data_IF_832235028822
#
_entry.id   IF_832235028822
#
_cell.length_a   1.000
_cell.length_b   1.000
_cell.length_c   1.000
_cell.angle_alpha   90.00
_cell.angle_beta   90.00
_cell.angle_gamma   90.00
#
_symmetry.space_group_name_H-M   'P 1'
#
loop_
_entity.id
_entity.type
_entity.pdbx_description
1 polymer ?
#
# COMPACT_ATOMS: atom_id res chain seq x y z
N UNK A 1 8.53 18.35 -20.18
CA UNK A 1 8.11 17.60 -19.23
C UNK A 1 6.94 17.80 -18.27
N UNK A 2 5.83 17.90 -18.41
CA UNK A 2 5.13 18.32 -17.00
C UNK A 2 5.26 17.12 -15.96
N UNK A 3 5.67 18.00 -14.93
CA UNK A 3 5.37 17.67 -13.54
C UNK A 3 4.03 17.35 -13.47
N UNK A 4 3.41 15.96 -13.49
CA UNK A 4 1.98 15.41 -13.36
C UNK A 4 2.13 15.86 -11.66
N UNK A 5 0.74 16.51 -11.26
CA UNK A 5 0.67 16.97 -9.81
C UNK A 5 0.40 15.47 -9.42
N UNK A 6 1.14 14.93 -8.45
CA UNK A 6 1.46 13.44 -7.61
C UNK A 6 -0.16 13.90 -6.99
N UNK A 7 -1.29 13.41 -7.15
CA UNK A 7 -2.13 13.98 -6.10
C UNK A 7 -3.08 12.36 -5.66
N UNK A 8 -3.33 12.47 -4.16
CA UNK A 8 -3.75 11.28 -3.15
C UNK A 8 -5.26 11.31 -2.97
N UNK A 9 -5.60 9.89 -3.56
CA UNK A 9 -7.04 9.68 -3.17
C UNK A 9 -7.37 8.69 -2.70
N UNK A 10 -7.73 8.57 -1.31
CA UNK A 10 -8.63 7.54 -0.20
C UNK A 10 -9.77 7.54 -0.79
N UNK A 11 -9.57 5.77 -1.41
CA UNK A 11 -10.96 5.13 -1.17
C UNK A 11 -11.18 4.05 -0.57
N UNK A 12 -12.87 3.70 -0.02
CA UNK A 12 -13.51 3.08 0.82
C UNK A 12 -14.28 2.28 -0.17
N UNK A 13 -14.74 0.71 0.45
CA UNK A 13 -15.60 -0.07 0.76
C UNK A 13 -16.91 0.07 0.94
N UNK A 14 -18.12 0.44 0.11
CA UNK A 14 -19.66 0.10 1.06
C UNK A 14 -19.83 1.73 1.28
N UNK A 15 -19.23 2.48 1.62
CA UNK A 15 -19.74 3.57 2.72
C UNK A 15 -18.18 4.87 2.35
N UNK A 16 -18.18 5.74 2.17
CA UNK A 16 -17.18 7.01 1.97
C UNK A 16 -17.05 7.22 3.78
N UNK A 17 -17.77 6.96 4.40
CA UNK A 17 -17.95 7.16 5.81
C UNK A 17 -17.05 6.16 6.19
N UNK A 18 -15.86 6.03 6.93
CA UNK A 18 -15.09 4.55 7.49
C UNK A 18 -15.11 5.01 8.92
N UNK A 19 -15.29 4.30 9.75
CA UNK A 19 -14.76 4.35 10.97
C UNK A 19 -13.85 3.48 11.53
N UNK A 20 -12.74 3.78 11.86
CA UNK A 20 -11.15 3.07 12.24
C UNK A 20 -11.46 2.28 13.39
N UNK A 21 -10.78 1.14 13.38
CA UNK A 21 -10.78 0.50 14.99
C UNK A 21 -10.44 1.32 16.00
N UNK A 22 -10.32 2.41 16.52
CA UNK A 22 -10.08 3.64 17.11
C UNK A 22 -11.43 4.60 17.23
N UNK A 23 -11.71 4.32 16.45
CA UNK A 23 -13.74 4.96 16.74
C UNK A 23 -13.35 6.05 15.69
N UNK A 24 -12.15 6.70 15.08
CA UNK A 24 -12.07 7.84 13.92
C UNK A 24 -12.62 7.66 13.05
N UNK A 25 -13.44 8.76 12.93
CA UNK A 25 -14.53 8.86 11.36
C UNK A 25 -13.37 9.29 10.56
N UNK A 26 -13.23 9.07 9.01
CA UNK A 26 -12.96 9.10 8.22
C UNK A 26 -13.57 9.61 7.00
N UNK A 27 -13.94 10.03 6.13
CA UNK A 27 -14.67 10.51 4.61
C UNK A 27 -13.60 10.26 3.76
N UNK A 28 -13.80 9.08 3.03
CA UNK A 28 -12.78 8.94 1.85
C UNK A 28 -13.18 10.10 0.75
N UNK A 29 -12.38 9.82 0.15
CA UNK A 29 -12.60 10.84 -1.29
C UNK A 29 -13.79 9.99 -2.56
N UNK A 30 -13.56 8.97 -2.52
CA UNK A 30 -14.11 8.33 -3.21
C UNK A 30 -14.81 6.64 -2.96
N UNK A 31 -15.42 6.16 -3.49
CA UNK A 31 -15.84 4.69 -3.32
C UNK A 31 -14.76 3.73 -4.02
N UNK A 32 -14.26 2.56 -3.63
CA UNK A 32 -13.25 1.92 -4.74
C UNK A 32 -13.70 1.82 -6.33
N UNK A 33 -15.60 1.12 -5.86
CA UNK A 33 -16.25 0.54 -6.94
C UNK A 33 -16.11 2.07 -7.85
N UNK A 34 -16.16 2.93 -7.49
CA UNK A 34 -16.27 4.29 -8.43
C UNK A 34 -15.35 5.01 -9.61
N UNK A 35 -13.50 4.47 -8.81
CA UNK A 35 -12.65 4.99 -8.97
C UNK A 35 -11.97 4.38 -10.72
N UNK A 36 -11.77 5.20 -11.46
CA UNK A 36 -11.04 5.17 -12.81
C UNK A 36 -10.04 4.45 -12.51
N UNK A 37 -9.42 3.13 -12.57
CA UNK A 37 -8.47 2.75 -11.85
C UNK A 37 -6.93 2.96 -13.21
N UNK A 38 -7.56 3.41 -14.24
CA UNK A 38 -6.55 3.44 -15.60
C UNK A 38 -5.81 5.02 -15.23
N UNK A 39 -6.30 5.73 -14.58
CA UNK A 39 -5.28 6.65 -14.80
C UNK A 39 -4.68 6.59 -13.06
N UNK A 40 -4.98 5.86 -12.54
CA UNK A 40 -4.01 5.40 -11.04
C UNK A 40 -2.50 4.59 -11.43
N UNK A 41 -1.37 5.14 -10.89
CA UNK A 41 -0.58 4.95 -10.99
C UNK A 41 0.28 3.54 -9.89
N UNK A 42 -0.54 3.73 -8.56
CA UNK A 42 -0.20 2.76 -7.84
C UNK A 42 -1.41 2.56 -6.79
N UNK A 43 -1.60 1.61 -6.81
CA UNK A 43 -2.46 1.16 -5.34
C UNK A 43 -1.95 0.38 -3.81
N UNK A 44 -2.19 1.28 -2.63
CA UNK A 44 -1.94 1.11 -1.54
C UNK A 44 -2.39 0.52 -0.75
N UNK A 45 -2.43 -0.40 -0.10
CA UNK A 45 -3.17 -1.45 0.99
C UNK A 45 -2.82 -0.86 2.25
N UNK A 46 -3.67 -0.14 3.37
CA UNK A 46 -3.49 -0.30 4.56
C UNK A 46 -3.53 -1.42 5.53
N UNK A 47 -2.80 -1.34 6.69
CA UNK A 47 -3.21 -2.59 7.08
C UNK A 47 -4.15 -2.30 8.07
N UNK A 48 -4.61 -2.80 9.37
CA UNK A 48 -5.13 -2.74 10.84
C UNK A 48 -6.31 -3.61 10.39
N UNK A 49 -6.47 -4.70 11.77
CA UNK A 49 -8.08 -5.21 11.89
C UNK A 49 -9.18 -4.43 12.16
N UNK A 50 -10.44 -4.88 12.35
CA UNK A 50 -10.79 -5.62 11.11
C UNK A 50 -10.63 -5.47 9.15
N UNK A 51 -9.83 -4.04 8.90
CA UNK A 51 -9.75 -3.71 7.43
C UNK A 51 -9.35 -4.63 6.83
N UNK A 52 -8.09 -5.11 7.44
CA UNK A 52 -7.10 -6.27 6.44
C UNK A 52 -7.85 -7.25 5.84
N UNK A 53 -8.30 -8.03 6.22
CA UNK A 53 -10.03 -9.42 5.89
C UNK A 53 -10.97 -8.72 5.07
N UNK A 54 -11.76 -7.41 5.53
CA UNK A 54 -12.50 -6.42 4.54
C UNK A 54 -12.02 -6.30 3.32
N UNK A 55 -10.52 -5.83 2.90
CA UNK A 55 -9.82 -5.87 1.76
C UNK A 55 -9.90 -6.89 1.08
N UNK A 56 -9.48 -8.26 1.63
CA UNK A 56 -9.02 -9.50 1.07
C UNK A 56 -10.47 -9.67 0.22
N UNK A 57 -11.56 -9.62 1.18
CA UNK A 57 -13.22 -10.08 0.77
C UNK A 57 -13.72 -8.99 0.01
N UNK A 58 -13.09 -7.95 -0.84
CA UNK A 58 -13.64 -7.14 -1.54
C UNK A 58 -12.94 -7.14 -3.06
N UNK A 59 -14.10 -7.70 -3.95
CA UNK A 59 -13.45 -7.97 -5.23
C UNK A 59 -12.64 -7.08 -5.67
N UNK A 60 -13.57 -6.18 -5.99
CA UNK A 60 -12.64 -4.30 -6.53
C UNK A 60 -11.61 -4.49 -5.97
N UNK A 61 -11.15 -4.45 -4.69
CA UNK A 61 -9.27 -4.59 -4.31
C UNK A 61 -8.64 -5.89 -4.85
N UNK A 62 -9.36 -6.50 -4.65
CA UNK A 62 -8.30 -7.66 -5.01
C UNK A 62 -7.90 -7.82 -6.76
N UNK A 63 -9.07 -7.71 -7.44
CA UNK A 63 -8.55 -7.89 -8.80
C UNK A 63 -8.19 -6.39 -9.16
N UNK A 64 -8.07 -5.35 -8.68
CA UNK A 64 -7.45 -4.21 -8.79
C UNK A 64 -5.97 -4.75 -8.68
N UNK A 65 -5.46 -4.83 -7.16
CA UNK A 65 -4.24 -5.01 -7.09
C UNK A 65 -3.54 -6.58 -8.08
N UNK A 66 -4.35 -7.62 -8.28
CA UNK A 66 -4.04 -8.54 -9.34
C UNK A 66 -3.61 -7.63 -10.80
N UNK A 67 -4.47 -7.03 -11.13
CA UNK A 67 -4.12 -6.43 -12.43
C UNK A 67 -2.84 -5.59 -12.65
N UNK A 68 -2.80 -4.60 -11.01
CA UNK A 68 -1.81 -3.94 -11.20
C UNK A 68 -0.93 -4.70 -11.10
N UNK A 69 -0.27 -5.47 -10.43
CA UNK A 69 0.99 -6.45 -10.61
C UNK A 69 0.78 -6.52 -11.06
N UNK A 70 0.19 -7.69 -12.08
CA UNK A 70 0.55 -8.75 -13.54
C UNK A 70 0.91 -7.11 -14.55
N UNK A 71 0.38 -6.08 -14.66
CA UNK A 71 0.61 -4.98 -15.70
C UNK A 71 1.88 -4.36 -15.45
N UNK A 72 2.21 -4.30 -14.71
CA UNK A 72 3.33 -3.40 -13.89
C UNK A 72 3.22 -2.42 -13.43
N UNK A 73 1.84 -1.79 -13.17
CA UNK A 73 1.63 -0.86 -12.43
C UNK A 73 2.29 -1.02 -10.86
N UNK A 74 2.28 -0.06 -9.92
CA UNK A 74 2.77 -0.13 -8.51
C UNK A 74 1.31 -1.24 -7.77
N UNK A 75 1.67 -1.86 -7.19
CA UNK A 75 1.18 -2.31 -5.72
C UNK A 75 1.89 -2.50 -4.35
N UNK A 76 1.43 -1.33 -3.39
CA UNK A 76 2.55 -1.14 -2.13
C UNK A 76 1.16 -2.29 -1.11
N UNK A 77 1.97 -2.55 -0.04
CA UNK A 77 0.98 -2.61 1.47
C UNK A 77 1.27 -2.86 2.48
N UNK A 78 1.39 -2.04 3.79
CA UNK A 78 1.66 -2.08 5.20
C UNK A 78 0.79 -3.10 5.65
N UNK A 79 1.65 -3.70 7.16
CA UNK A 79 1.64 -3.83 7.94
C UNK A 79 0.61 -5.28 8.31
N UNK A 80 -0.34 -5.62 8.18
CA UNK A 80 -1.46 -6.69 8.31
C UNK A 80 -1.34 -6.93 6.55
N UNK A 81 -1.83 -6.10 5.53
CA UNK A 81 -2.15 -5.93 4.53
C UNK A 81 -1.41 -6.83 3.40
N UNK A 82 0.03 -6.63 3.36
CA UNK A 82 0.70 -7.82 2.56
C UNK A 82 0.49 -9.28 2.66
N UNK A 83 -0.59 -9.61 3.72
CA UNK A 83 -1.16 -10.76 3.89
C UNK A 83 -2.16 -11.07 2.81
N UNK A 84 -2.61 -9.51 2.10
CA UNK A 84 -3.95 -9.69 1.07
C UNK A 84 -3.22 -10.19 0.05
N UNK A 85 -2.00 -9.99 -0.46
CA UNK A 85 -1.29 -9.88 -1.56
C UNK A 85 -0.53 -11.35 -1.50
N UNK A 86 -0.69 -11.92 -0.61
CA UNK A 86 0.55 -13.07 -0.76
C UNK A 86 -0.95 -14.01 -0.43
N UNK A 87 -2.31 -13.59 -0.13
CA UNK A 87 -3.18 -14.67 -0.73
C UNK A 87 -3.41 -15.32 -1.88
N UNK A 88 -3.51 -13.67 -2.79
CA UNK A 88 -3.32 -13.19 -4.17
C UNK A 88 -2.43 -14.33 -5.02
N UNK A 89 -1.64 -14.78 -4.34
CA UNK A 89 -0.32 -15.22 -5.41
C UNK A 89 0.93 -14.12 -5.79
N UNK A 90 0.55 -12.94 -5.48
CA UNK A 90 1.45 -11.79 -5.94
C UNK A 90 2.34 -11.57 -4.99
N UNK A 91 2.57 -12.66 -4.32
CA UNK A 91 3.91 -12.93 -3.24
C UNK A 91 4.94 -13.67 -3.95
N UNK A 92 4.52 -14.42 -4.77
CA UNK A 92 5.10 -16.07 -4.83
C UNK A 92 6.75 -15.61 -5.32
N UNK A 93 7.29 -16.34 -4.58
CA UNK A 93 9.15 -16.14 -5.16
C UNK A 93 9.49 -14.38 -4.99
N UNK A 94 8.60 -13.85 -4.26
CA UNK A 94 9.40 -11.91 -3.91
C UNK A 94 9.68 -12.03 -3.04
N UNK A 95 10.48 -11.32 -2.77
CA UNK A 95 11.13 -10.54 -1.61
C UNK A 95 9.96 -10.03 -0.80
N UNK A 96 9.34 -9.79 0.74
CA UNK A 96 8.40 -8.75 1.16
C UNK A 96 8.85 -8.87 3.02
N UNK A 97 7.64 -8.00 3.15
CA UNK A 97 7.66 -7.78 4.66
C UNK A 97 6.22 -7.46 4.87
N UNK A 98 6.33 -7.84 6.45
CA UNK A 98 4.74 -7.33 7.23
C UNK A 98 4.99 -7.24 8.56
N UNK A 99 3.85 -6.89 9.49
CA UNK A 99 3.89 -6.94 10.78
C UNK A 99 4.37 -8.36 10.83
N UNK A 100 4.88 -8.62 12.17
CA UNK A 100 5.88 -9.46 12.95
C UNK A 100 4.47 -10.52 13.05
N UNK A 101 3.43 -9.93 13.02
CA UNK A 101 2.14 -11.35 13.82
C UNK A 101 1.40 -11.84 12.41
N UNK A 102 2.28 -11.39 11.05
CA UNK A 102 1.36 -11.48 9.97
C UNK A 102 2.65 -12.13 8.74
N UNK A 103 3.80 -12.22 9.51
CA UNK A 103 4.85 -12.71 8.20
C UNK A 103 5.10 -14.06 8.10
N UNK A 104 3.97 -15.35 8.74
CA UNK A 104 3.77 -16.35 8.46
C UNK A 104 2.27 -16.69 7.74
N UNK A 105 2.16 -15.69 7.38
CA UNK A 105 0.92 -15.33 5.88
C UNK A 105 1.71 -15.01 4.62
N UNK A 106 2.12 -14.72 4.99
CA UNK A 106 3.38 -14.66 3.71
C UNK A 106 3.73 -15.84 2.39
N UNK A 107 2.68 -16.39 2.59
CA UNK A 107 3.00 -17.73 1.62
C UNK A 107 3.21 -17.65 0.41
N UNK A 108 4.81 -18.23 0.39
CA UNK A 108 5.43 -18.03 -0.98
C UNK A 108 6.56 -17.13 -0.87
N UNK A 109 6.51 -15.96 -0.52
CA UNK A 109 7.53 -14.98 -0.27
C UNK A 109 8.47 -15.05 0.54
N UNK A 110 9.93 -14.45 -0.14
CA UNK A 110 11.06 -14.52 0.85
C UNK A 110 10.93 -13.36 2.15
N UNK A 111 10.58 -13.67 3.22
CA UNK A 111 10.32 -12.94 4.15
C UNK A 111 11.45 -12.07 4.80
N UNK A 112 11.20 -10.62 5.06
CA UNK A 112 12.36 -10.04 5.48
C UNK A 112 11.71 -8.98 7.00
N UNK A 113 12.82 -9.31 7.82
CA UNK A 113 12.72 -7.76 9.09
C UNK A 113 12.88 -6.94 8.74
N UNK A 114 12.56 -6.54 7.63
CA UNK A 114 12.81 -4.74 7.17
C UNK A 114 11.20 -3.61 7.22
N UNK A 115 12.31 -2.61 7.53
CA UNK A 115 11.08 -1.09 7.91
C UNK A 115 10.31 -1.26 6.35
N UNK A 116 11.10 -1.52 5.18
CA UNK A 116 10.50 -0.76 3.74
C UNK A 116 11.42 -1.95 2.87
N UNK A 117 10.66 -3.22 1.93
CA UNK A 117 10.91 -4.07 1.00
C UNK A 117 10.37 -3.77 -0.30
N UNK A 118 11.28 -3.52 -1.33
CA UNK A 118 11.08 -3.38 -2.37
C UNK A 118 11.15 -4.79 -3.53
N UNK A 119 9.96 -4.98 -4.90
CA UNK A 119 10.97 -6.09 -5.20
C UNK A 119 9.79 -6.07 -6.77
N UNK A 120 10.77 -5.81 -7.38
CA UNK A 120 9.58 -5.18 -8.84
C UNK A 120 8.70 -3.76 -8.62
N UNK A 121 7.78 -4.31 -8.75
CA UNK A 121 6.63 -3.25 -8.86
C UNK A 121 5.53 -3.40 -7.55
N UNK A 122 5.92 -4.03 -6.38
CA UNK A 122 5.76 -4.64 -5.62
C UNK A 122 6.41 -4.02 -4.30
N UNK A 123 5.82 -3.28 -3.20
CA UNK A 123 6.55 -2.27 -1.66
C UNK A 123 5.59 -2.77 -0.93
N UNK A 124 6.70 -3.03 0.00
CA UNK A 124 5.73 -3.93 1.55
C UNK A 124 6.47 -3.31 3.12
N UNK A 125 6.01 -3.07 3.67
CA UNK A 125 6.23 -2.34 4.64
C UNK A 125 5.72 -3.09 6.11
N UNK A 126 6.60 -3.27 7.13
CA UNK A 126 6.13 -3.83 8.57
C UNK A 126 4.99 -3.20 9.21
N UNK A 127 5.10 -1.84 9.25
CA UNK A 127 4.07 -1.34 9.95
C UNK A 127 4.02 -0.21 10.47
N UNK A 128 2.96 0.61 11.38
CA UNK A 128 3.11 1.86 12.11
C UNK A 128 4.42 2.69 11.98
N UNK A 129 5.40 1.90 12.91
CA UNK A 129 6.84 2.54 12.79
C UNK A 129 7.31 2.51 11.35
N UNK A 130 8.10 1.96 10.22
CA UNK A 130 8.11 1.50 8.85
C UNK A 130 7.47 2.76 8.06
N UNK A 131 5.92 3.59 8.47
CA UNK A 131 4.73 4.34 7.79
C UNK A 131 5.65 5.33 7.13
N UNK A 132 6.53 5.65 7.71
CA UNK A 132 7.50 7.54 6.86
C UNK A 132 8.30 6.83 6.15
N UNK A 133 9.37 6.23 6.31
CA UNK A 133 10.01 5.23 5.15
C UNK A 133 9.58 4.58 4.01
N UNK A 134 8.21 3.92 4.60
CA UNK A 134 7.24 3.16 3.41
C UNK A 134 7.21 4.93 2.62
N UNK A 135 6.66 5.64 3.11
CA UNK A 135 5.42 6.98 2.00
C UNK A 135 6.85 7.22 1.60
N UNK A 136 7.63 7.39 1.86
CA UNK A 136 9.30 8.36 1.14
C UNK A 136 9.58 7.51 -0.21
N UNK A 137 9.85 5.88 -0.03
CA UNK A 137 9.54 5.15 -1.03
C UNK A 137 8.96 5.11 -2.20
N UNK A 138 7.38 5.11 -2.00
CA UNK A 138 6.48 5.46 -2.59
C UNK A 138 6.36 6.77 -3.56
N UNK A 139 7.15 7.42 -2.63
CA UNK A 139 7.02 9.18 -3.55
C UNK A 139 8.28 9.14 -4.42
N UNK A 140 9.58 8.10 -3.86
CA UNK A 140 10.55 8.36 -4.71
C UNK A 140 10.69 7.19 -5.86
N UNK A 141 9.55 6.51 -5.75
CA UNK A 141 8.82 5.91 -6.90
C UNK A 141 7.94 6.51 -7.88
N UNK A 142 7.51 7.09 -7.58
CA UNK A 142 6.11 8.00 -8.53
C UNK A 142 7.09 9.70 -8.66
N UNK A 143 7.43 10.09 -8.06
CA UNK A 143 8.16 11.56 -8.14
C UNK A 143 9.45 11.67 -8.18
N UNK A 144 10.32 10.83 -8.14
CA UNK A 144 11.76 10.76 -8.37
C UNK A 144 12.42 11.03 -7.00
N UNK A 145 13.84 10.66 -6.49
CA UNK A 145 14.82 11.23 -5.34
C UNK A 145 14.52 11.93 -4.83
N UNK A 146 14.47 13.01 -5.89
CA UNK A 146 14.74 14.88 -5.14
C UNK A 146 13.62 15.42 -4.76
N UNK A 147 12.00 14.66 -4.73
CA UNK A 147 10.71 15.16 -4.08
C UNK A 147 11.17 14.64 -2.86
N UNK A 148 11.33 12.88 -2.60
CA UNK A 148 11.16 12.31 -1.64
C UNK A 148 12.11 12.96 -0.27
N UNK A 149 13.78 13.17 -1.03
CA UNK A 149 14.30 14.12 -0.12
C UNK A 149 13.66 15.64 0.50
N UNK A 150 13.36 16.13 -0.68
CA UNK A 150 12.42 17.71 -0.13
C UNK A 150 11.55 17.34 1.04
N UNK A 151 10.77 16.07 1.06
CA UNK A 151 9.82 15.99 1.64
C UNK A 151 10.17 15.45 3.20
N UNK A 152 11.60 14.68 2.99
CA UNK A 152 11.84 14.27 4.41
C UNK A 152 12.28 15.33 5.15
N UNK A 153 13.04 16.35 4.41
CA UNK A 153 13.75 17.32 4.84
C UNK A 153 12.24 18.04 5.76
N UNK A 154 11.01 18.31 4.79
CA UNK A 154 10.33 19.27 5.20
C UNK A 154 9.27 18.48 6.33
N UNK A 155 9.42 17.13 6.78
CA UNK A 155 8.43 16.55 7.68
C UNK A 155 9.53 16.33 8.97
N UNK A 156 10.71 17.23 8.97
CA UNK A 156 12.15 16.80 9.95
C UNK A 156 11.99 15.30 10.33
N UNK A 157 12.48 14.30 9.04
CA UNK A 157 12.45 13.02 9.36
C UNK A 157 14.32 12.85 9.65
N UNK A 158 14.48 12.53 10.68
CA UNK A 158 16.40 12.10 10.77
C UNK A 158 16.31 10.35 10.65
N UNK A 159 16.73 9.63 9.89
CA UNK A 159 16.89 8.48 9.79
C UNK A 159 18.04 8.66 8.42
#
# INVERSE_FOLDING_TARGET
SSLRETTFSASASGSREILSSHKIRITADALAEEVDYSDVDLVVLPGGIPGTPNLAANKTVTDTCTAFAKSGKKVAAICAAPSVLASLGLLEGKNATAHAGFQDKLAGAIVHDEEVVVDGNITTSYGLGGAIPFALELVRQLAGPAEADRIQKAIAYRH
#
